data_IF_445928662213
#
_entry.id   IF_445928662213
#
_cell.length_a   1.000
_cell.length_b   1.000
_cell.length_c   1.000
_cell.angle_alpha   90.00
_cell.angle_beta   90.00
_cell.angle_gamma   90.00
#
_symmetry.space_group_name_H-M   'P 1'
#
loop_
_entity.id
_entity.type
_entity.pdbx_description
1 polymer ?
#
# COMPACT_ATOMS: atom_id res chain seq x y z
N UNK A 1 27.44 12.70 -15.49
CA UNK A 1 27.22 11.44 -14.71
C UNK A 1 26.72 12.35 -13.63
N UNK A 2 27.38 13.36 -13.01
CA UNK A 2 27.06 13.93 -12.02
C UNK A 2 25.25 14.55 -11.73
N UNK A 3 24.85 15.02 -12.28
CA UNK A 3 23.11 15.42 -12.12
C UNK A 3 22.70 13.99 -12.19
N UNK A 4 22.55 12.32 -13.14
CA UNK A 4 22.08 11.36 -13.14
C UNK A 4 22.50 10.92 -11.49
N UNK A 5 23.60 10.76 -10.82
CA UNK A 5 23.96 10.37 -9.48
C UNK A 5 22.76 11.49 -8.57
N UNK A 6 23.42 12.58 -8.66
CA UNK A 6 22.06 13.56 -7.62
C UNK A 6 19.96 13.11 -7.68
N UNK A 7 20.40 12.71 -8.89
CA UNK A 7 18.88 12.36 -9.38
C UNK A 7 18.38 10.74 -8.88
N UNK A 8 19.37 9.84 -9.16
CA UNK A 8 19.71 8.77 -7.85
C UNK A 8 19.19 8.86 -6.67
N UNK A 9 20.46 10.14 -5.98
CA UNK A 9 20.47 10.22 -4.27
C UNK A 9 18.79 10.46 -3.95
N UNK A 10 18.25 11.47 -4.80
CA UNK A 10 17.21 11.95 -4.46
C UNK A 10 16.35 10.95 -4.66
N UNK A 11 16.18 10.18 -5.87
CA UNK A 11 14.83 8.63 -5.61
C UNK A 11 15.10 7.96 -4.34
N UNK A 12 16.52 7.86 -3.73
CA UNK A 12 16.44 7.03 -3.57
C UNK A 12 16.22 7.74 -1.58
N UNK A 13 16.44 8.85 -1.45
CA UNK A 13 15.95 9.66 -0.18
C UNK A 13 14.65 9.46 -0.33
N UNK A 14 14.06 9.39 -1.21
CA UNK A 14 12.32 9.64 -1.31
C UNK A 14 11.82 8.39 -0.89
N UNK A 15 12.46 7.68 -1.01
CA UNK A 15 12.03 5.98 -0.97
C UNK A 15 12.24 5.76 0.38
N UNK A 16 13.35 5.92 0.81
CA UNK A 16 13.06 5.96 2.33
C UNK A 16 12.28 6.16 3.14
N UNK A 17 12.02 7.45 2.53
CA UNK A 17 11.36 8.14 3.58
C UNK A 17 9.48 8.23 3.12
N UNK A 18 8.92 7.60 2.24
CA UNK A 18 7.95 7.03 1.74
C UNK A 18 7.85 5.71 2.42
N UNK A 19 8.76 5.59 2.48
CA UNK A 19 8.86 3.61 3.20
C UNK A 19 8.61 3.96 4.66
N UNK A 20 9.16 5.35 5.55
CA UNK A 20 8.68 5.35 6.97
C UNK A 20 7.35 5.48 7.45
N UNK A 21 6.70 6.67 5.98
CA UNK A 21 5.62 6.60 6.43
C UNK A 21 4.74 5.63 5.89
N UNK A 22 4.87 4.79 5.22
CA UNK A 22 4.49 3.18 5.28
C UNK A 22 4.44 2.91 6.35
N UNK A 23 5.28 2.15 6.78
CA UNK A 23 5.44 1.42 7.87
C UNK A 23 4.77 2.16 9.29
N UNK A 24 4.89 3.26 9.02
CA UNK A 24 3.90 4.16 10.33
C UNK A 24 2.39 3.81 10.05
N UNK A 25 1.93 4.13 8.52
CA UNK A 25 0.18 3.27 8.83
C UNK A 25 0.26 2.03 9.08
N UNK A 26 0.97 1.24 8.77
CA UNK A 26 0.77 -0.50 8.97
C UNK A 26 0.75 0.06 10.44
N UNK A 27 1.00 0.48 11.40
CA UNK A 27 0.70 0.25 13.19
C UNK A 27 -0.76 1.14 13.42
N UNK A 28 -1.52 1.71 12.37
CA UNK A 28 -2.83 2.06 12.72
C UNK A 28 -3.29 0.74 13.36
N UNK A 29 -4.44 1.26 14.55
CA UNK A 29 -5.57 -0.03 14.78
C UNK A 29 -6.73 0.92 15.43
N UNK A 30 -7.73 0.16 15.84
CA UNK A 30 -8.88 1.09 16.55
C UNK A 30 -8.94 1.78 17.44
N UNK A 31 -7.84 2.11 18.14
CA UNK A 31 -8.11 3.18 19.35
C UNK A 31 -6.80 4.40 18.75
N UNK A 32 -6.18 4.24 17.88
CA UNK A 32 -4.98 5.34 16.89
C UNK A 32 -5.41 5.33 15.78
N UNK A 33 -5.91 5.01 15.08
CA UNK A 33 -6.36 5.44 13.89
C UNK A 33 -6.10 6.96 13.44
N UNK A 34 -6.85 7.83 13.99
CA UNK A 34 -7.05 9.49 13.80
C UNK A 34 -5.80 9.89 13.64
N UNK A 35 -5.02 10.01 15.08
CA UNK A 35 -3.83 10.26 15.37
C UNK A 35 -1.94 9.21 14.35
N UNK A 36 -2.39 8.32 13.85
CA UNK A 36 -1.32 8.24 13.22
C UNK A 36 -1.79 8.44 11.87
N UNK A 37 -2.66 8.50 11.48
CA UNK A 37 -2.67 9.15 9.91
C UNK A 37 -2.65 10.66 9.77
N UNK A 38 -2.64 11.45 10.85
CA UNK A 38 -2.56 12.54 11.06
C UNK A 38 -1.21 12.98 11.29
N UNK A 39 -0.30 12.15 11.68
CA UNK A 39 1.17 12.49 11.81
C UNK A 39 1.53 11.51 10.31
N UNK A 40 0.93 10.78 9.63
CA UNK A 40 1.21 9.99 8.66
C UNK A 40 1.32 11.07 6.97
N UNK A 41 0.25 11.52 7.45
CA UNK A 41 -0.20 12.76 6.24
C UNK A 41 0.72 13.96 6.77
N UNK A 42 0.95 14.57 7.67
CA UNK A 42 2.28 15.64 7.85
C UNK A 42 3.53 14.87 7.68
N UNK A 43 4.31 13.89 8.00
CA UNK A 43 5.39 13.19 7.32
C UNK A 43 5.62 13.44 5.81
N UNK A 44 4.61 12.73 5.06
CA UNK A 44 3.79 12.68 3.50
C UNK A 44 4.32 14.18 3.14
N UNK A 45 3.30 15.30 3.87
CA UNK A 45 3.79 16.39 3.38
C UNK A 45 5.18 16.88 3.23
N UNK A 46 5.31 16.55 4.38
CA UNK A 46 7.26 16.88 4.33
C UNK A 46 8.51 16.13 3.31
N UNK A 47 8.02 14.84 3.28
CA UNK A 47 8.67 13.79 1.66
C UNK A 47 8.17 15.12 0.28
N UNK A 48 7.03 15.13 0.61
CA UNK A 48 6.80 16.23 -0.65
C UNK A 48 7.38 17.52 -0.81
N UNK A 49 7.22 18.29 0.10
CA UNK A 49 7.88 19.20 0.01
C UNK A 49 9.43 19.58 0.41
N UNK A 50 10.27 18.77 0.82
CA UNK A 50 12.02 18.61 1.20
C UNK A 50 12.19 18.04 -0.10
N UNK A 51 11.63 16.30 -0.60
CA UNK A 51 12.35 15.06 -1.46
C UNK A 51 11.92 15.43 -2.74
N UNK A 52 10.38 15.55 -2.98
CA UNK A 52 10.28 15.50 -4.47
C UNK A 52 10.07 16.93 -4.82
N UNK A 53 10.04 18.10 -3.96
CA UNK A 53 10.12 19.56 -4.50
C UNK A 53 12.11 19.22 -5.15
N UNK A 54 12.85 18.98 -4.02
CA UNK A 54 14.55 18.84 -4.78
C UNK A 54 14.13 17.99 -6.52
N UNK A 55 13.52 16.60 -6.30
CA UNK A 55 13.74 16.25 -6.97
C UNK A 55 13.25 17.32 -8.38
N UNK A 56 12.39 17.56 -8.65
CA UNK A 56 11.38 18.06 -9.32
C UNK A 56 12.28 19.61 -9.89
N UNK A 57 13.17 20.45 -8.91
CA UNK A 57 14.11 21.33 -9.05
C UNK A 57 15.51 20.17 -10.19
N UNK A 58 15.65 19.27 -9.59
CA UNK A 58 16.60 18.69 -10.51
C UNK A 58 16.59 18.07 -11.56
N UNK A 59 14.98 18.11 -12.13
CA UNK A 59 14.60 17.54 -13.12
C UNK A 59 14.07 18.51 -14.19
N UNK A 60 14.24 20.49 -13.64
CA UNK A 60 14.16 20.86 -14.70
C UNK A 60 14.61 21.51 -15.87
N UNK A 61 14.43 21.67 -16.78
CA UNK A 61 14.99 22.14 -18.11
C UNK A 61 16.20 21.30 -18.38
N UNK A 62 15.59 19.78 -18.33
CA UNK A 62 16.24 18.99 -19.20
C UNK A 62 14.97 18.23 -19.70
N UNK A 63 15.57 16.65 -20.29
CA UNK A 63 14.37 15.90 -21.23
C UNK A 63 14.28 14.91 -19.86
N UNK A 64 13.35 14.57 -19.08
CA UNK A 64 13.42 13.84 -18.29
C UNK A 64 12.72 12.76 -18.30
N UNK A 65 12.13 12.22 -19.42
CA UNK A 65 12.25 11.23 -20.14
C UNK A 65 13.81 10.42 -20.10
N UNK A 66 14.64 11.35 -20.40
CA UNK A 66 16.23 10.14 -20.37
C UNK A 66 16.41 9.71 -19.33
N UNK A 67 16.04 10.40 -18.29
CA UNK A 67 16.52 9.88 -16.77
C UNK A 67 15.76 9.40 -15.97
N UNK A 68 14.44 8.62 -16.79
CA UNK A 68 13.28 8.23 -15.72
C UNK A 68 14.10 7.13 -14.93
N UNK A 69 14.90 6.16 -15.48
CA UNK A 69 15.23 5.23 -14.41
C UNK A 69 16.24 5.36 -13.62
N UNK A 70 16.56 7.17 -13.82
CA UNK A 70 16.88 7.21 -12.31
C UNK A 70 15.89 7.55 -10.85
N UNK A 71 14.80 8.23 -10.71
CA UNK A 71 13.93 8.65 -10.51
C UNK A 71 12.63 7.54 -9.98
N UNK A 72 11.89 6.97 -11.30
CA UNK A 72 10.83 5.67 -11.39
C UNK A 72 11.03 5.37 -9.98
N UNK A 73 11.98 4.70 -9.37
CA UNK A 73 11.99 4.15 -7.78
C UNK A 73 11.07 4.93 -7.12
N UNK A 74 11.65 6.22 -6.87
CA UNK A 74 10.95 7.24 -5.73
C UNK A 74 9.91 7.69 -5.89
N UNK A 75 9.51 7.35 -7.41
CA UNK A 75 7.82 8.44 -7.65
C UNK A 75 7.33 7.36 -7.27
N UNK A 76 7.36 6.14 -7.75
CA UNK A 76 6.18 5.08 -7.32
C UNK A 76 6.14 4.73 -6.16
N UNK A 77 7.16 5.09 -5.24
CA UNK A 77 7.27 4.77 -3.78
C UNK A 77 6.32 5.73 -2.91
N UNK A 78 6.74 7.23 -4.12
CA UNK A 78 5.44 7.88 -3.35
C UNK A 78 4.20 8.36 -3.58
N UNK A 79 3.65 7.51 -4.65
CA UNK A 79 2.57 7.63 -4.95
C UNK A 79 1.71 6.41 -4.51
N UNK A 80 2.05 5.78 -3.66
CA UNK A 80 1.63 4.57 -3.28
C UNK A 80 0.97 5.09 -1.51
N UNK A 81 0.91 6.08 -1.50
CA UNK A 81 0.22 6.83 0.06
C UNK A 81 -1.32 7.72 -0.41
N UNK A 82 -1.99 7.40 -1.23
CA UNK A 82 -3.22 7.69 -1.03
C UNK A 82 -3.84 7.28 0.63
N UNK A 83 -3.62 8.38 1.48
CA UNK A 83 -3.95 8.20 2.68
C UNK A 83 -5.30 8.39 3.17
N UNK A 84 -6.01 8.96 1.59
CA UNK A 84 -7.52 9.17 1.88
C UNK A 84 -8.49 7.33 2.45
N UNK A 85 -7.71 6.29 1.62
CA UNK A 85 -7.96 4.97 1.16
C UNK A 85 -8.16 4.67 3.20
N UNK A 86 -7.28 5.11 3.78
CA UNK A 86 -7.40 4.23 5.17
C UNK A 86 -8.41 6.04 6.21
N UNK A 87 -9.46 6.44 5.27
CA UNK A 87 -10.24 7.30 6.18
C UNK A 87 -11.36 6.67 5.81
N UNK A 88 -12.06 6.51 6.70
CA UNK A 88 -13.77 6.02 6.88
C UNK A 88 -14.72 6.57 5.56
N UNK A 89 -13.90 8.00 5.15
CA UNK A 89 -15.31 9.14 4.59
C UNK A 89 -14.76 9.00 3.16
N UNK A 90 -13.54 8.46 2.89
CA UNK A 90 -12.65 8.62 1.33
C UNK A 90 -12.08 7.42 0.60
N UNK A 91 -12.78 6.56 0.24
CA UNK A 91 -12.26 5.11 -0.39
C UNK A 91 -12.04 5.79 -1.69
N UNK A 92 -11.55 6.63 -1.85
CA UNK A 92 -10.89 7.10 -3.59
C UNK A 92 -9.58 6.76 -3.51
N UNK A 93 -9.09 6.28 -4.74
CA UNK A 93 -7.89 6.69 -5.29
C UNK A 93 -7.30 7.82 -5.69
N UNK A 94 -6.31 8.34 -5.60
CA UNK A 94 -5.76 9.41 -6.01
C UNK A 94 -4.99 9.60 -7.71
N UNK A 95 -5.51 10.28 -8.08
CA UNK A 95 -5.61 9.97 -9.84
C UNK A 95 -4.44 10.76 -10.43
N UNK A 96 -3.83 10.25 -11.27
CA UNK A 96 -2.80 10.52 -12.15
C UNK A 96 -3.00 12.04 -12.28
N UNK A 97 -3.93 13.01 -12.51
CA UNK A 97 -4.23 14.40 -12.90
C UNK A 97 -4.18 14.84 -11.46
N UNK A 98 -4.75 14.38 -10.21
CA UNK A 98 -4.48 15.52 -9.20
C UNK A 98 -2.80 15.11 -8.68
N UNK A 99 -2.10 14.08 -8.95
CA UNK A 99 -1.07 14.21 -8.70
C UNK A 99 0.46 15.04 -9.00
N UNK A 100 -0.08 15.11 -10.72
CA UNK A 100 0.44 16.04 -11.61
C UNK A 100 0.15 17.38 -11.39
N UNK A 101 -1.20 17.75 -10.46
CA UNK A 101 -1.16 19.08 -10.36
C UNK A 101 -0.42 19.16 -9.39
N UNK A 102 -0.40 18.25 -8.20
CA UNK A 102 0.42 18.87 -6.80
C UNK A 102 1.85 18.98 -7.32
N UNK A 103 2.71 18.25 -8.39
CA UNK A 103 3.51 18.44 -8.93
C UNK A 103 3.79 19.63 -9.49
N UNK A 104 2.66 19.80 -10.46
CA UNK A 104 2.77 21.45 -11.09
C UNK A 104 3.13 22.82 -10.02
N UNK A 105 2.50 22.47 -9.10
CA UNK A 105 2.70 23.37 -7.68
C UNK A 105 4.08 23.79 -7.25
N UNK A 106 5.07 22.68 -7.46
CA UNK A 106 6.40 22.54 -6.91
C UNK A 106 7.13 22.71 -8.25
N UNK A 107 6.81 23.00 -9.49
CA UNK A 107 7.67 23.47 -10.40
C UNK A 107 7.42 24.96 -10.59
N UNK A 108 8.63 25.26 -11.34
CA UNK A 108 8.51 26.58 -12.10
C UNK A 108 7.53 27.01 -12.96
N UNK A 109 7.00 28.01 -12.93
CA UNK A 109 5.49 28.76 -13.98
C UNK A 109 6.56 28.69 -15.35
N UNK A 110 7.66 28.93 -15.24
CA UNK A 110 8.67 29.44 -16.67
C UNK A 110 9.14 28.25 -17.22
N UNK A 111 9.18 26.95 -16.53
CA UNK A 111 9.98 25.76 -17.13
C UNK A 111 8.74 24.69 -17.21
N UNK A 112 8.98 23.77 -18.40
CA UNK A 112 8.43 22.42 -18.71
C UNK A 112 8.32 21.57 -17.40
N UNK A 113 6.60 21.45 -17.11
CA UNK A 113 7.11 20.57 -16.02
C UNK A 113 7.02 19.34 -15.78
N UNK A 114 7.44 19.07 -14.75
CA UNK A 114 7.78 17.29 -14.52
C UNK A 114 6.22 16.43 -13.66
N UNK A 115 6.19 16.00 -15.31
CA UNK A 115 5.14 14.74 -15.47
C UNK A 115 5.44 13.21 -14.86
N UNK A 116 4.43 12.71 -14.13
CA UNK A 116 4.26 11.42 -14.26
C UNK A 116 3.24 11.19 -15.29
N UNK A 117 3.88 9.67 -15.84
CA UNK A 117 3.23 9.05 -16.99
C UNK A 117 3.01 7.89 -15.97
N UNK A 118 1.63 7.26 -17.68
CA UNK A 118 0.56 6.34 -17.03
C UNK A 118 1.34 5.38 -16.68
N UNK A 119 2.57 4.42 -17.16
CA UNK A 119 3.21 3.68 -17.12
C UNK A 119 3.82 3.89 -14.88
N UNK A 120 4.83 4.42 -14.54
CA UNK A 120 5.05 4.79 -13.40
C UNK A 120 3.72 4.94 -12.38
N UNK A 121 2.65 5.33 -13.17
CA UNK A 121 1.23 5.52 -12.28
C UNK A 121 0.94 4.26 -12.18
N UNK A 122 0.61 3.32 -12.81
CA UNK A 122 -0.06 1.75 -12.78
C UNK A 122 1.02 1.18 -11.90
N UNK A 123 2.71 0.94 -12.20
CA UNK A 123 3.33 0.42 -11.59
C UNK A 123 3.00 0.57 -9.75
N UNK A 124 3.44 2.01 -9.61
CA UNK A 124 2.81 2.52 -8.23
C UNK A 124 1.62 2.29 -7.54
N UNK A 125 0.57 1.85 -8.37
CA UNK A 125 -0.75 1.40 -8.10
C UNK A 125 -0.73 -0.43 -7.61
N UNK A 126 0.45 -0.98 -8.69
CA UNK A 126 0.81 -2.32 -8.22
C UNK A 126 1.05 -2.66 -7.06
N UNK A 127 1.86 -2.04 -6.76
CA UNK A 127 2.76 -1.92 -5.67
C UNK A 127 2.29 -1.62 -4.35
N UNK A 128 1.23 -0.57 -4.61
CA UNK A 128 0.01 0.04 -3.16
C UNK A 128 -0.71 -1.83 -2.62
N UNK A 129 -1.14 -2.54 -3.88
CA UNK A 129 -1.95 -3.30 -3.57
C UNK A 129 -1.09 -4.54 -2.67
N UNK A 130 0.42 -4.54 -2.67
CA UNK A 130 0.97 -5.25 -2.06
C UNK A 130 0.93 -4.95 -0.52
N UNK A 131 1.12 -3.66 0.02
CA UNK A 131 0.91 -2.91 1.12
C UNK A 131 -0.30 -2.83 2.06
N UNK A 132 -1.20 -3.01 1.12
CA UNK A 132 -2.63 -3.23 1.86
C UNK A 132 -3.14 -4.31 1.96
N UNK A 133 -2.22 -5.74 0.96
CA UNK A 133 -2.10 -7.04 1.20
C UNK A 133 -1.69 -6.94 2.95
N UNK A 134 -0.28 -6.67 3.63
CA UNK A 134 -0.02 -6.53 4.36
C UNK A 134 -0.42 -5.82 5.43
N UNK A 135 -1.28 -4.86 5.65
CA UNK A 135 -2.34 -4.42 5.93
C UNK A 135 -3.43 -5.25 6.88
N UNK A 136 -4.25 -5.92 5.35
CA UNK A 136 -5.41 -6.69 5.48
C UNK A 136 -4.70 -8.03 6.39
N UNK A 137 -3.72 -8.47 6.06
CA UNK A 137 -3.14 -9.73 7.38
C UNK A 137 -2.96 -9.15 8.59
N UNK A 138 -2.51 -8.02 8.76
CA UNK A 138 -2.01 -7.50 10.07
C UNK A 138 -4.01 -7.30 10.72
N UNK A 139 -4.58 -6.55 9.97
CA UNK A 139 -6.15 -6.18 10.75
C UNK A 139 -6.64 -7.87 11.34
N UNK A 140 -6.77 -8.83 10.16
CA UNK A 140 -6.97 -9.85 10.33
C UNK A 140 -6.73 -10.55 11.42
N UNK A 141 -5.10 -10.59 12.24
CA UNK A 141 -4.49 -10.94 13.37
C UNK A 141 -5.11 -10.20 14.32
N UNK A 142 -5.58 -8.83 14.54
CA UNK A 142 -6.27 -8.20 15.12
C UNK A 142 -7.94 -8.19 15.43
N UNK A 143 -8.49 -9.38 14.57
CA UNK A 143 -9.72 -9.97 14.45
C UNK A 143 -10.71 -8.81 13.91
N UNK A 144 -10.02 -7.85 12.93
CA UNK A 144 -10.95 -6.91 12.18
C UNK A 144 -11.11 -7.16 10.69
N UNK A 145 -12.29 -8.68 10.81
CA UNK A 145 -11.99 -9.18 9.60
C UNK A 145 -12.91 -8.46 8.41
N UNK A 146 -13.74 -7.44 8.99
CA UNK A 146 -15.07 -6.55 8.10
C UNK A 146 -14.02 -5.72 7.19
N UNK A 147 -12.84 -4.79 7.96
CA UNK A 147 -12.16 -3.87 7.23
C UNK A 147 -10.96 -5.15 6.39
N UNK A 148 -10.62 -6.08 6.72
CA UNK A 148 -9.53 -6.58 5.95
C UNK A 148 -10.52 -7.59 4.56
N UNK A 149 -11.56 -7.40 4.62
CA UNK A 149 -12.76 -7.61 3.63
C UNK A 149 -12.74 -6.60 2.68
N UNK A 150 -12.99 -4.84 2.81
CA UNK A 150 -12.86 -4.17 2.45
C UNK A 150 -11.28 -4.12 1.48
N UNK A 151 -10.59 -4.14 2.17
CA UNK A 151 -9.48 -4.44 1.58
C UNK A 151 -9.42 -5.18 0.43
N UNK A 152 -9.95 -6.32 0.47
CA UNK A 152 -9.48 -7.65 -0.46
C UNK A 152 -10.43 -7.10 -1.62
N UNK A 153 -11.61 -6.29 -1.05
CA UNK A 153 -12.57 -6.13 -2.81
C UNK A 153 -11.85 -4.97 -3.55
N UNK A 154 -11.17 -4.34 -2.61
CA UNK A 154 -10.22 -2.71 -3.27
C UNK A 154 -9.69 -3.24 -4.00
N UNK A 155 -8.64 -4.31 -3.63
CA UNK A 155 -7.64 -4.65 -4.14
C UNK A 155 -7.50 -5.82 -5.51
N UNK A 156 -8.91 -6.73 -5.08
CA UNK A 156 -9.60 -7.13 -5.93
C UNK A 156 -9.89 -6.38 -7.61
N UNK A 157 -10.66 -5.33 -6.95
CA UNK A 157 -10.93 -4.12 -8.07
C UNK A 157 -9.68 -3.51 -8.85
N UNK A 158 -8.95 -2.98 -8.28
CA UNK A 158 -7.93 -2.64 -9.10
C UNK A 158 -7.00 -3.75 -9.89
N UNK A 159 -7.12 -5.18 -9.65
CA UNK A 159 -6.55 -5.91 -10.10
C UNK A 159 -7.33 -6.25 -11.57
N UNK A 160 -8.62 -6.26 -11.54
CA UNK A 160 -10.10 -6.74 -12.89
C UNK A 160 -9.13 -5.46 -13.23
N UNK A 161 -9.58 -4.56 -13.10
CA UNK A 161 -9.15 -2.94 -13.87
C UNK A 161 -7.74 -2.96 -15.20
N UNK A 162 -7.11 -3.21 -14.09
CA UNK A 162 -5.33 -3.30 -14.86
C UNK A 162 -5.16 -4.90 -15.78
N UNK A 163 -6.40 -6.05 -15.35
CA UNK A 163 -6.21 -6.99 -16.37
C UNK A 163 -6.87 -6.81 -17.80
N UNK A 164 -7.73 -5.64 -17.45
CA UNK A 164 -8.43 -5.13 -19.07
C UNK A 164 -6.94 -4.68 -19.88
N UNK A 165 -6.10 -3.53 -18.78
CA UNK A 165 -5.52 -2.56 -19.71
C UNK A 165 -4.18 -2.99 -20.11
N UNK A 166 -3.47 -4.15 -18.88
CA UNK A 166 -1.96 -4.10 -19.38
C UNK A 166 -1.79 -5.08 -20.55
N UNK A 167 -2.84 -6.02 -21.42
CA UNK A 167 -2.12 -6.73 -22.45
C UNK A 167 -2.35 -5.47 -23.65
N UNK A 168 -2.95 -4.78 -23.37
CA UNK A 168 -2.93 -3.13 -24.37
C UNK A 168 -1.50 -1.94 -24.13
N UNK A 169 -1.07 -2.38 -23.28
CA UNK A 169 0.18 -1.93 -22.65
C UNK A 169 1.40 -2.01 -23.66
N UNK A 170 2.13 -0.68 -24.33
CA UNK A 170 3.41 -1.19 -25.06
C UNK A 170 4.42 -1.87 -23.31
N UNK A 171 5.49 -2.47 -24.14
CA UNK A 171 6.50 -2.93 -23.35
C UNK A 171 6.16 -3.29 -21.76
N UNK A 172 5.25 -4.08 -21.38
CA UNK A 172 4.16 -4.69 -20.58
C UNK A 172 5.24 -5.56 -19.77
N UNK A 173 6.03 -5.95 -20.32
CA UNK A 173 6.89 -6.98 -19.12
C UNK A 173 6.83 -6.77 -17.35
N UNK A 174 6.86 -5.41 -17.02
CA UNK A 174 7.44 -5.01 -15.58
C UNK A 174 6.04 -5.45 -15.37
N UNK A 175 4.83 -4.62 -15.60
CA UNK A 175 3.60 -4.66 -15.28
C UNK A 175 3.06 -6.36 -15.30
N UNK A 176 3.23 -7.23 -16.31
CA UNK A 176 3.26 -8.37 -16.37
C UNK A 176 3.50 -9.23 -14.62
N UNK A 177 4.53 -9.02 -14.67
CA UNK A 177 5.80 -8.85 -13.27
C UNK A 177 4.86 -8.72 -12.11
N UNK A 178 4.20 -7.52 -12.12
CA UNK A 178 3.27 -7.12 -11.19
C UNK A 178 1.64 -7.21 -11.09
N UNK A 179 1.17 -7.79 -12.10
CA UNK A 179 0.05 -8.81 -11.84
C UNK A 179 0.27 -9.71 -11.33
N UNK A 180 0.95 -10.59 -11.57
CA UNK A 180 1.64 -11.90 -10.89
C UNK A 180 1.52 -11.60 -9.11
N UNK A 181 2.23 -11.17 -9.15
CA UNK A 181 2.40 -10.33 -7.40
C UNK A 181 0.86 -9.91 -6.96
N UNK A 182 0.09 -9.08 -8.02
CA UNK A 182 -0.85 -8.49 -7.17
C UNK A 182 -2.03 -9.88 -7.27
N UNK A 183 -1.98 -10.54 -7.86
CA UNK A 183 -3.02 -11.58 -7.89
C UNK A 183 -2.38 -12.95 -6.42
N UNK A 184 -1.27 -13.05 -6.67
CA UNK A 184 -0.80 -13.54 -5.05
C UNK A 184 -1.38 -12.41 -3.81
N UNK A 185 -1.04 -11.19 -3.58
CA UNK A 185 -1.49 -10.79 -2.79
C UNK A 185 -3.26 -10.89 -2.83
N UNK A 186 -4.00 -11.18 -3.65
CA UNK A 186 -5.67 -11.42 -3.45
C UNK A 186 -5.63 -12.41 -3.02
N UNK A 187 -5.36 -13.51 -2.97
CA UNK A 187 -5.09 -15.04 -3.10
C UNK A 187 -4.92 -15.03 -1.82
N UNK A 188 -3.96 -14.08 -0.68
CA UNK A 188 -3.51 -14.23 0.53
C UNK A 188 -4.52 -13.87 1.55
N UNK A 189 -4.54 -12.47 1.10
CA UNK A 189 -6.05 -12.13 1.72
C UNK A 189 -7.38 -13.05 1.82
N UNK A 190 -7.66 -13.26 0.60
CA UNK A 190 -8.96 -14.13 0.60
C UNK A 190 -8.44 -15.58 1.43
N UNK A 191 -7.59 -15.93 1.52
CA UNK A 191 -7.03 -17.22 2.04
C UNK A 191 -7.44 -16.97 3.33
N UNK A 192 -6.80 -16.07 4.06
CA UNK A 192 -6.42 -15.83 5.46
C UNK A 192 -7.66 -15.20 6.00
N UNK A 193 -8.40 -14.66 5.20
CA UNK A 193 -10.07 -14.37 5.94
C UNK A 193 -10.83 -15.92 5.94
N UNK A 194 -10.10 -16.83 4.89
CA UNK A 194 -11.42 -18.05 4.95
C UNK A 194 -10.71 -18.32 6.09
N UNK A 195 -9.82 -18.50 6.32
CA UNK A 195 -8.98 -19.72 7.48
C UNK A 195 -9.59 -19.22 8.60
N UNK A 196 -10.03 -17.70 8.71
CA UNK A 196 -10.19 -17.47 9.96
C UNK A 196 -12.06 -17.80 10.44
N UNK A 197 -12.41 -17.37 9.35
CA UNK A 197 -13.88 -17.85 9.20
C UNK A 197 -14.27 -19.35 9.62
N UNK A 198 -13.50 -20.37 8.55
CA UNK A 198 -13.62 -21.72 9.13
C UNK A 198 -13.60 -22.44 10.44
N UNK A 199 -12.43 -21.10 11.20
CA UNK A 199 -11.94 -21.85 12.95
C UNK A 199 -12.50 -21.38 13.64
N UNK A 200 -13.48 -20.05 13.55
CA UNK A 200 -14.40 -19.50 13.86
C UNK A 200 -15.62 -20.17 13.99
N UNK A 201 -16.33 -21.14 12.77
CA UNK A 201 -17.43 -21.77 12.57
C UNK A 201 -16.80 -23.45 13.37
N UNK A 202 -15.79 -23.72 13.42
CA UNK A 202 -15.20 -24.66 14.51
C UNK A 202 -15.60 -24.37 15.77
N UNK A 203 -15.55 -23.41 16.47
CA UNK A 203 -15.50 -23.14 17.77
C UNK A 203 -16.75 -22.75 18.19
N UNK A 204 -17.85 -22.51 17.81
CA UNK A 204 -19.45 -22.33 18.07
C UNK A 204 -19.55 -22.99 18.97
N UNK A 205 -19.50 -22.93 20.26
CA UNK A 205 -19.99 -24.21 21.38
C UNK A 205 -21.42 -24.38 20.86
N UNK A 206 -21.41 -25.84 20.71
CA UNK A 206 -23.07 -26.62 20.50
C UNK A 206 -24.01 -25.59 21.48
N UNK A 207 -24.37 -24.69 20.57
CA UNK A 207 -25.61 -23.93 21.84
C UNK A 207 -27.26 -25.17 21.81
N UNK A 208 -26.69 -25.89 22.75
CA UNK A 208 -27.75 -27.23 22.81
C UNK A 208 -27.26 -28.86 23.35
N UNK A 209 -26.47 -28.48 24.74
CA UNK A 209 -26.40 -29.23 25.79
C UNK A 209 -25.87 -29.00 27.13
N UNK A 210 -27.45 -28.47 28.02
CA UNK A 210 -26.94 -28.30 29.12
C UNK A 210 -27.23 -29.84 29.82
N UNK A 211 -25.59 -30.06 30.14
CA UNK A 211 -24.98 -30.88 31.40
C UNK A 211 -23.77 -30.67 32.05
N UNK A 212 -23.80 -31.03 33.29
CA UNK A 212 -22.91 -30.11 33.93
C UNK A 212 -21.42 -30.59 34.06
N UNK A 213 -20.51 -29.44 34.92
CA UNK A 213 -19.50 -29.70 35.32
C UNK A 213 -18.70 -31.63 35.20
N UNK A 214 -17.49 -31.73 34.77
CA UNK A 214 -16.52 -32.67 34.91
C UNK A 214 -14.94 -31.48 35.21
N UNK A 215 -15.07 -31.65 36.56
CA UNK A 215 -13.87 -31.54 36.93
C UNK A 215 -12.34 -32.23 36.43
N UNK A 216 -11.36 -31.36 35.94
CA UNK A 216 -10.23 -31.80 35.65
C UNK A 216 -9.49 -32.15 36.70
N UNK A 217 -9.52 -32.67 37.43
CA UNK A 217 -8.24 -33.52 38.76
C UNK A 217 -8.10 -35.15 37.85
N UNK A 218 -6.66 -34.77 37.12
CA UNK A 218 -5.79 -35.72 37.19
C UNK A 218 -5.11 -35.91 37.94
N UNK A 219 -5.85 -37.07 38.94
CA UNK A 219 -5.10 -37.57 40.37
C UNK A 219 -3.72 -38.24 39.79
N UNK A 220 -2.07 -37.78 40.71
CA UNK A 220 -1.07 -39.23 40.95
C UNK A 220 -1.56 -39.95 41.45
N UNK A 221 -0.60 -41.01 40.35
CA UNK A 221 -0.48 -42.44 40.67
C UNK A 221 1.25 -42.75 40.80
N UNK A 222 1.00 -43.03 42.33
CA UNK A 222 2.41 -43.55 42.74
C UNK A 222 1.73 -45.20 43.11
N UNK A 223 2.78 -46.22 42.29
CA UNK A 223 3.44 -47.47 42.85
C UNK A 223 2.07 -48.18 43.24
N UNK A 224 2.66 -49.99 41.86
CA UNK A 224 3.01 -50.70 43.07
C UNK A 224 4.29 -51.37 41.98
#
# INVERSE_FOLDING_TARGET
NDKRERLVKASRDITINSKKVIFQVHRVNKNNKDEVLEKAEKDLLNVTNQYIARLVKELQGTDFWKLRRAYSPGVASFKTYDLQFFRPQAGKLLTLAEINTHLLQLSDPSLEPFQINVLDYLLGLADLTGELMRLAIGRISDGELEYAEKICQFVRDIYRELTLIVPHMDDNFEMKKKMETMLQSVVKIENACFSVHVRGSEYMPLLGSSEPNFSFLGVTDFEL
#
